data_IF_245113956676
#
_entry.id   IF_245113956676
#
_cell.length_a   1.000
_cell.length_b   1.000
_cell.length_c   1.000
_cell.angle_alpha   90.00
_cell.angle_beta   90.00
_cell.angle_gamma   90.00
#
_symmetry.space_group_name_H-M   'P 1'
#
loop_
_entity.id
_entity.type
_entity.pdbx_description
1 polymer ?
#
# COMPACT_ATOMS: atom_id res chain seq x y z
N UNK A 1 -4.58 -10.28 -14.01
CA UNK A 1 -3.73 -11.23 -13.23
C UNK A 1 -4.31 -11.00 -11.38
N UNK A 2 -4.75 -12.45 -10.71
CA UNK A 2 -5.09 -12.20 -9.32
C UNK A 2 -3.90 -12.52 -8.58
N UNK A 3 -3.62 -11.64 -7.79
CA UNK A 3 -2.06 -12.25 -7.07
C UNK A 3 -2.34 -13.42 -5.85
N UNK A 4 -1.52 -14.11 -5.99
CA UNK A 4 -1.24 -14.72 -5.04
C UNK A 4 -1.64 -15.03 -3.54
N UNK A 5 -2.68 -15.00 -2.34
CA UNK A 5 -3.06 -15.26 -1.11
C UNK A 5 -2.13 -15.70 -0.33
N UNK A 6 -2.02 -14.88 0.67
CA UNK A 6 -1.31 -14.96 2.01
C UNK A 6 -2.57 -16.08 2.96
N UNK A 7 -2.36 -16.73 3.47
CA UNK A 7 -3.33 -17.70 3.83
C UNK A 7 -2.91 -18.30 4.91
N UNK A 8 -1.51 -18.43 5.30
CA UNK A 8 -1.02 -19.10 6.30
C UNK A 8 -0.32 -17.85 7.11
N UNK A 9 -0.67 -18.40 8.78
CA UNK A 9 -0.63 -17.56 10.17
C UNK A 9 -0.41 -18.34 11.17
N UNK A 10 0.41 -18.34 12.45
CA UNK A 10 0.21 -18.96 13.26
C UNK A 10 -0.42 -17.93 14.51
N UNK A 11 -1.56 -18.70 15.42
CA UNK A 11 -2.28 -18.09 16.61
C UNK A 11 -1.33 -17.63 17.35
N UNK A 12 -1.46 -16.46 17.95
CA UNK A 12 -0.82 -15.91 19.28
C UNK A 12 -1.66 -15.04 19.76
N UNK A 13 -0.92 -15.00 21.37
CA UNK A 13 -2.14 -14.23 22.39
C UNK A 13 -2.92 -13.32 21.87
N UNK A 14 -2.31 -12.26 21.61
CA UNK A 14 -3.28 -10.84 20.71
C UNK A 14 -3.81 -11.31 19.50
N UNK A 15 -3.92 -12.20 17.93
CA UNK A 15 -3.70 -12.51 17.53
C UNK A 15 -3.13 -13.79 16.51
N UNK A 16 -3.13 -12.89 15.43
CA UNK A 16 -2.31 -13.90 14.11
C UNK A 16 -1.13 -13.68 13.39
N UNK A 17 0.07 -14.17 13.91
CA UNK A 17 1.08 -13.53 13.36
C UNK A 17 1.28 -14.41 12.12
N UNK A 18 1.78 -13.26 10.77
CA UNK A 18 2.03 -13.84 9.52
C UNK A 18 3.33 -14.07 9.82
N UNK A 19 4.19 -14.69 8.34
CA UNK A 19 5.33 -14.80 7.87
C UNK A 19 6.94 -14.00 8.16
N UNK A 20 5.98 -12.67 8.29
CA UNK A 20 7.07 -11.63 8.27
C UNK A 20 6.93 -10.85 10.02
N UNK A 21 6.15 -11.55 10.61
CA UNK A 21 6.07 -11.00 12.34
C UNK A 21 5.23 -9.95 12.46
N UNK A 22 4.38 -10.03 11.53
CA UNK A 22 3.32 -8.85 12.07
C UNK A 22 1.98 -9.48 12.00
N UNK A 23 1.69 -9.21 13.24
CA UNK A 23 0.21 -9.33 14.17
C UNK A 23 -0.96 -8.89 13.75
N UNK A 24 -2.07 -9.25 12.96
CA UNK A 24 -2.99 -8.94 12.88
C UNK A 24 -4.68 -9.40 13.32
N UNK A 25 -5.59 -8.74 13.84
CA UNK A 25 -6.96 -9.12 14.61
C UNK A 25 -7.48 -10.47 14.18
N UNK A 26 -6.92 -10.84 12.74
CA UNK A 26 -8.08 -11.47 12.14
C UNK A 26 -6.69 -12.54 10.80
N UNK A 27 -6.59 -13.79 10.65
CA UNK A 27 -6.18 -14.38 10.07
C UNK A 27 -5.92 -13.98 8.71
N UNK A 28 -4.36 -14.21 7.86
CA UNK A 28 -5.18 -13.80 6.52
C UNK A 28 -5.54 -14.33 5.46
N UNK A 29 -6.34 -14.01 4.37
CA UNK A 29 -6.63 -14.65 3.69
C UNK A 29 -7.77 -15.01 3.71
N UNK A 30 -8.93 -14.56 4.27
CA UNK A 30 -10.18 -14.63 4.46
C UNK A 30 -10.52 -13.00 5.32
N UNK A 31 -11.46 -12.55 4.90
CA UNK A 31 -11.88 -11.40 5.60
C UNK A 31 -11.47 -10.15 5.16
N UNK A 32 -10.89 -9.40 6.15
CA UNK A 32 -10.11 -7.31 5.94
C UNK A 32 -8.60 -7.91 5.65
N UNK A 33 -8.11 -8.61 5.84
CA UNK A 33 -6.99 -9.20 5.69
C UNK A 33 -6.62 -9.76 4.58
N UNK A 34 -6.23 -8.95 3.35
CA UNK A 34 -5.85 -9.62 1.89
C UNK A 34 -4.29 -9.65 1.57
N UNK A 35 -3.49 -9.84 2.40
CA UNK A 35 -2.00 -9.87 1.85
C UNK A 35 -1.93 -10.70 0.25
N UNK A 36 -1.02 -9.56 -0.50
CA UNK A 36 -0.61 -10.75 -1.60
C UNK A 36 0.74 -11.20 -1.37
N UNK A 37 1.52 -12.31 -2.16
CA UNK A 37 2.30 -12.88 -1.84
C UNK A 37 3.10 -13.17 -3.83
N UNK A 38 4.08 -13.07 -3.35
CA UNK A 38 5.18 -12.91 -4.53
C UNK A 38 5.61 -11.57 -5.23
N UNK A 39 5.84 -11.66 -6.18
CA UNK A 39 5.98 -10.15 -6.94
C UNK A 39 4.84 -9.14 -6.71
N UNK A 40 4.94 -8.42 -5.90
CA UNK A 40 3.88 -7.48 -5.99
C UNK A 40 4.56 -5.93 -6.00
N UNK A 41 4.42 -5.53 -7.20
CA UNK A 41 5.21 -4.48 -7.44
C UNK A 41 4.42 -2.92 -6.84
N UNK A 42 4.80 -2.20 -5.97
CA UNK A 42 3.19 -1.19 -5.60
C UNK A 42 4.11 0.07 -5.91
N UNK A 43 4.88 0.17 -7.19
CA UNK A 43 5.23 1.43 -7.79
C UNK A 43 5.65 0.76 -8.86
N UNK A 44 6.52 2.36 -9.15
CA UNK A 44 7.86 2.39 -9.90
C UNK A 44 9.06 1.29 -9.59
N UNK A 45 9.80 0.93 -10.29
CA UNK A 45 11.36 0.67 -9.86
C UNK A 45 12.39 1.78 -9.75
N UNK A 46 13.37 1.08 -8.68
CA UNK A 46 14.01 2.48 -8.36
C UNK A 46 14.74 2.68 -10.17
N UNK A 47 14.66 4.28 -10.01
CA UNK A 47 15.04 4.93 -11.56
C UNK A 47 14.35 4.92 -12.48
N UNK A 48 12.69 4.57 -12.71
CA UNK A 48 11.88 4.28 -13.08
C UNK A 48 11.27 5.91 -12.78
N UNK A 49 10.62 6.61 -13.98
CA UNK A 49 9.73 7.43 -13.51
C UNK A 49 8.42 7.05 -12.95
N UNK A 50 8.24 7.90 -12.03
CA UNK A 50 6.94 7.99 -10.97
C UNK A 50 5.28 8.25 -12.09
N UNK A 51 4.65 7.81 -12.63
CA UNK A 51 3.23 8.18 -12.95
C UNK A 51 2.62 9.30 -12.59
N UNK A 52 2.08 10.04 -13.81
CA UNK A 52 2.00 11.25 -12.81
C UNK A 52 0.25 11.11 -12.19
N UNK A 53 0.56 11.67 -11.48
CA UNK A 53 -0.76 12.04 -10.33
C UNK A 53 -1.74 12.94 -10.90
N UNK A 54 -3.14 12.52 -11.11
CA UNK A 54 -4.05 13.45 -11.00
C UNK A 54 -4.86 14.11 -9.93
N UNK A 55 -5.20 14.79 -9.33
CA UNK A 55 -6.30 14.32 -8.11
C UNK A 55 -6.59 15.71 -7.60
N UNK A 56 -7.55 15.78 -6.20
CA UNK A 56 -7.68 17.34 -5.79
C UNK A 56 -6.85 17.49 -4.29
N UNK A 57 -6.72 18.22 -3.97
CA UNK A 57 -6.11 18.39 -2.42
C UNK A 57 -7.36 17.96 -1.59
N UNK A 58 -6.72 18.30 -0.26
CA UNK A 58 -7.74 18.17 0.58
C UNK A 58 -8.75 19.11 0.66
N UNK A 59 -8.41 20.74 0.03
CA UNK A 59 -9.10 21.75 0.40
C UNK A 59 -9.69 21.88 -1.35
N UNK A 60 -9.41 20.97 -2.10
CA UNK A 60 -10.73 20.65 -3.49
C UNK A 60 -9.51 21.37 -4.54
N UNK A 61 -8.47 22.11 -4.39
CA UNK A 61 -7.55 22.59 -5.24
C UNK A 61 -7.31 21.37 -6.31
N UNK A 62 -7.23 21.79 -7.61
CA UNK A 62 -6.56 20.67 -8.93
C UNK A 62 -4.98 20.21 -8.78
N UNK A 63 -4.65 19.28 -8.58
CA UNK A 63 -3.20 18.74 -8.21
C UNK A 63 -2.48 17.90 -9.66
N UNK A 64 -2.02 18.26 -10.13
CA UNK A 64 -0.99 17.69 -10.96
C UNK A 64 0.61 17.25 -10.15
N UNK A 65 0.89 16.47 -10.12
CA UNK A 65 2.52 15.79 -9.81
C UNK A 65 3.47 16.47 -10.51
N UNK A 66 3.63 16.43 -11.79
CA UNK A 66 4.94 16.54 -12.35
C UNK A 66 4.66 18.35 -12.45
N UNK A 67 3.25 18.70 -13.04
CA UNK A 67 3.78 20.12 -12.90
C UNK A 67 3.90 21.30 -11.74
N UNK A 68 3.62 20.64 -10.22
CA UNK A 68 3.46 21.08 -9.24
C UNK A 68 4.80 20.98 -8.62
N UNK A 69 5.85 19.78 -8.91
CA UNK A 69 6.78 19.29 -8.14
C UNK A 69 7.92 20.50 -9.08
N UNK A 70 7.48 20.80 -10.30
CA UNK A 70 8.37 21.30 -11.22
C UNK A 70 9.70 20.21 -11.69
N UNK A 71 10.80 20.99 -11.43
CA UNK A 71 12.54 20.82 -11.24
C UNK A 71 12.54 20.13 -10.18
N UNK A 72 11.66 20.04 -9.08
CA UNK A 72 12.28 19.81 -7.30
C UNK A 72 12.04 18.30 -7.27
N UNK A 73 12.80 17.85 -6.32
CA UNK A 73 12.13 16.38 -5.49
C UNK A 73 11.10 16.07 -5.14
N UNK A 74 10.43 15.72 -5.11
CA UNK A 74 9.13 15.14 -4.61
C UNK A 74 8.96 13.53 -3.69
N UNK A 75 8.26 13.84 -2.59
CA UNK A 75 8.32 12.78 -1.82
C UNK A 75 6.83 12.36 -2.33
N UNK A 76 6.26 11.23 -2.56
CA UNK A 76 4.94 10.62 -2.49
C UNK A 76 4.87 9.36 -1.56
N UNK A 77 4.21 9.70 -0.47
CA UNK A 77 3.41 8.64 0.20
C UNK A 77 2.15 8.00 -0.04
N UNK A 78 2.28 6.79 -0.37
CA UNK A 78 0.45 6.38 -0.40
C UNK A 78 0.53 5.53 1.46
N UNK A 79 -0.84 6.23 1.86
CA UNK A 79 -0.96 5.75 3.46
C UNK A 79 -2.40 5.55 3.13
N UNK A 80 -2.77 4.53 4.14
CA UNK A 80 -4.46 4.06 4.65
C UNK A 80 -4.84 4.63 5.92
N UNK A 81 -5.83 5.50 5.44
CA UNK A 81 -6.29 6.35 6.31
C UNK A 81 -7.68 5.03 7.43
N UNK A 82 -7.02 4.49 8.50
CA UNK A 82 -7.80 3.46 8.88
C UNK A 82 -8.44 4.94 9.64
N UNK A 83 -9.88 4.72 9.63
CA UNK A 83 -10.97 4.88 10.36
C UNK A 83 -11.20 4.02 11.35
N UNK A 84 -11.12 3.94 12.46
CA UNK A 84 -11.62 3.09 13.16
C UNK A 84 -13.11 3.53 13.92
#
# INVERSE_FOLDING_TARGET
>A
MQPDMETRATQVETGWQDRDGFIGPFRPGNGPRSDPRGEFPTGPAVGEPIPNVLCRTADGTPFNLHEHRGEQPAVFIFYRSAVW
#
